data_IF_550000703551
#
_entry.id   IF_550000703551
#
_cell.length_a   1.000
_cell.length_b   1.000
_cell.length_c   1.000
_cell.angle_alpha   90.00
_cell.angle_beta   90.00
_cell.angle_gamma   90.00
#
_symmetry.space_group_name_H-M   'P 1'
#
loop_
_entity.id
_entity.type
_entity.pdbx_description
1 polymer ?
#
# COMPACT_ATOMS: atom_id res chain seq x y z
N UNK A 1 19.77 11.21 1.62
CA UNK A 1 19.50 10.37 2.47
C UNK A 1 17.38 10.61 1.71
N UNK A 2 17.24 11.62 3.24
CA UNK A 2 15.94 12.15 3.47
C UNK A 2 15.08 12.52 2.28
N UNK A 3 15.69 13.68 1.51
CA UNK A 3 15.23 14.17 0.05
C UNK A 3 14.91 13.01 -0.57
N UNK A 4 15.95 12.07 -1.29
CA UNK A 4 15.73 10.93 -2.06
C UNK A 4 14.62 10.39 -1.58
N UNK A 5 14.13 10.10 -0.18
CA UNK A 5 13.20 9.06 0.21
C UNK A 5 11.77 9.71 0.31
N UNK A 6 11.94 11.19 0.53
CA UNK A 6 10.62 12.03 0.07
C UNK A 6 10.43 12.10 -1.69
N UNK A 7 11.22 12.01 -2.51
CA UNK A 7 11.25 12.05 -3.66
C UNK A 7 10.70 10.72 -4.22
N UNK A 8 11.01 9.73 -3.79
CA UNK A 8 10.32 8.29 -3.87
C UNK A 8 8.96 8.49 -3.51
N UNK A 9 9.02 8.66 -2.72
CA UNK A 9 7.57 8.64 -1.61
C UNK A 9 6.14 9.55 -2.55
N UNK A 10 6.88 10.53 -2.94
CA UNK A 10 6.10 11.46 -3.65
C UNK A 10 5.60 10.53 -5.45
N UNK A 11 6.48 10.49 -5.82
CA UNK A 11 6.62 9.47 -7.25
C UNK A 11 5.74 8.37 -6.94
N UNK A 12 6.08 7.50 -5.69
CA UNK A 12 5.09 6.36 -5.41
C UNK A 12 4.01 6.77 -5.55
N UNK A 13 3.34 7.85 -4.66
CA UNK A 13 2.22 8.26 -4.70
C UNK A 13 1.39 8.35 -6.07
N UNK A 14 1.87 9.02 -6.94
CA UNK A 14 1.47 9.31 -8.25
C UNK A 14 1.59 8.64 -8.76
N UNK A 15 2.30 7.20 -9.04
CA UNK A 15 1.53 5.90 -9.38
C UNK A 15 0.76 5.30 -8.79
N UNK A 16 0.33 5.20 -7.37
CA UNK A 16 -0.55 4.49 -6.99
C UNK A 16 -1.89 5.27 -8.07
N UNK A 17 -2.10 6.59 -7.31
CA UNK A 17 -2.94 7.34 -7.84
C UNK A 17 -3.50 6.90 -9.73
N UNK A 18 -2.36 6.70 -10.31
CA UNK A 18 -2.60 6.31 -11.91
C UNK A 18 -3.32 4.76 -12.39
N UNK A 19 -2.52 4.11 -10.57
CA UNK A 19 -2.91 2.32 -11.17
C UNK A 19 -4.42 2.51 -10.95
N UNK A 20 -5.63 3.04 -10.65
CA UNK A 20 -6.71 2.29 -10.64
C UNK A 20 -7.72 1.61 -11.37
N UNK A 21 -6.81 1.45 -12.56
CA UNK A 21 -7.73 0.45 -13.35
C UNK A 21 -7.34 -1.20 -12.89
N UNK A 22 -6.11 -1.69 -12.21
CA UNK A 22 -6.14 -2.72 -11.73
C UNK A 22 -5.64 -2.87 -10.09
N UNK A 23 -6.64 -3.61 -9.60
CA UNK A 23 -6.83 -3.96 -8.04
C UNK A 23 -5.64 -3.86 -7.44
N UNK A 24 -5.04 -5.10 -8.05
CA UNK A 24 -3.82 -5.95 -7.49
C UNK A 24 -2.63 -5.07 -7.34
N UNK A 25 -2.56 -4.18 -8.60
CA UNK A 25 -1.24 -3.53 -9.18
C UNK A 25 -1.45 -1.82 -7.71
N UNK A 26 -2.73 -1.95 -7.83
CA UNK A 26 -2.89 -0.71 -6.59
C UNK A 26 -2.27 -0.92 -5.42
N UNK A 27 -3.00 -2.54 -4.47
CA UNK A 27 -2.48 -3.10 -3.85
C UNK A 27 -1.26 -3.33 -3.51
N UNK A 28 -0.09 -3.71 -4.72
CA UNK A 28 1.39 -3.48 -4.45
C UNK A 28 2.03 -2.36 -4.48
N UNK A 29 1.13 -1.23 -5.49
CA UNK A 29 1.56 0.06 -4.91
C UNK A 29 1.28 0.52 -3.59
N UNK A 30 0.34 0.24 -2.59
CA UNK A 30 -0.03 0.34 -1.33
C UNK A 30 1.04 -0.17 -0.03
N UNK A 31 1.40 -1.41 -0.51
CA UNK A 31 2.56 -2.15 0.38
C UNK A 31 3.71 -1.79 -0.01
N UNK A 32 4.44 -1.37 -0.82
CA UNK A 32 5.23 -0.30 -1.32
C UNK A 32 5.54 1.27 -0.74
N UNK A 33 4.43 1.72 -0.58
CA UNK A 33 3.86 2.96 0.46
C UNK A 33 4.19 2.99 1.59
N UNK A 34 3.79 1.98 2.58
CA UNK A 34 3.79 1.32 3.77
C UNK A 34 5.97 1.11 4.20
N UNK A 35 6.12 0.39 3.18
CA UNK A 35 7.57 0.06 3.01
C UNK A 35 8.41 1.59 3.21
N UNK A 36 8.00 2.39 2.74
CA UNK A 36 8.60 3.77 2.68
C UNK A 36 8.57 4.68 4.07
N UNK A 37 7.39 4.45 4.49
CA UNK A 37 6.62 5.06 5.70
C UNK A 37 7.58 4.52 6.78
N UNK A 38 7.65 2.99 7.04
CA UNK A 38 8.54 2.43 7.46
C UNK A 38 10.27 2.91 8.16
N UNK A 39 10.44 2.63 6.57
CA UNK A 39 11.96 3.13 6.82
C UNK A 39 11.85 4.85 7.00
N UNK A 40 11.14 5.47 6.24
CA UNK A 40 11.39 6.94 7.68
C UNK A 40 11.00 7.00 9.25
N UNK A 41 9.97 6.16 9.91
CA UNK A 41 9.84 5.97 11.07
C UNK A 41 11.14 5.65 11.74
N UNK A 42 11.98 4.39 11.02
CA UNK A 42 13.12 4.04 11.48
C UNK A 42 14.16 4.76 11.53
N UNK A 43 14.44 6.18 10.74
CA UNK A 43 14.86 7.13 10.81
C UNK A 43 14.64 8.38 12.16
N UNK A 44 13.74 7.96 12.38
CA UNK A 44 13.53 9.02 13.32
C UNK A 44 13.87 8.36 15.25
N UNK A 45 14.60 9.47 15.66
CA UNK A 45 15.92 8.85 16.83
C UNK A 45 14.82 8.93 17.91
N UNK A 46 13.55 9.31 18.40
CA UNK A 46 12.45 9.22 19.15
C UNK A 46 11.33 8.24 19.01
N UNK A 47 11.90 7.39 17.53
CA UNK A 47 10.60 6.04 17.91
C UNK A 47 11.48 4.94 18.42
N UNK A 48 11.08 4.22 19.10
CA UNK A 48 10.69 3.02 19.59
C UNK A 48 10.96 1.85 18.38
N UNK A 49 11.82 1.40 18.36
CA UNK A 49 11.79 -0.30 17.39
C UNK A 49 10.06 -1.02 17.65
N UNK A 50 9.82 -0.93 19.09
CA UNK A 50 8.25 -1.40 18.98
C UNK A 50 7.00 -0.88 18.49
N UNK A 51 7.15 0.63 18.60
CA UNK A 51 6.09 1.76 17.47
C UNK A 51 6.77 1.11 16.16
N UNK A 52 8.00 0.89 15.82
CA UNK A 52 7.82 0.47 13.91
C UNK A 52 7.28 -1.01 13.97
N UNK A 53 7.65 -1.88 14.63
CA UNK A 53 7.05 -2.82 14.16
C UNK A 53 5.74 -3.03 14.58
N UNK A 54 4.94 -2.31 15.64
CA UNK A 54 3.70 -1.80 15.56
C UNK A 54 2.79 -1.34 13.99
N UNK A 55 3.48 -0.34 13.67
CA UNK A 55 3.54 0.28 12.50
C UNK A 55 3.25 -0.81 10.66
N UNK A 56 4.36 -1.74 10.76
CA UNK A 56 4.40 -3.00 10.02
C UNK A 56 3.10 -3.92 10.40
N UNK A 57 2.99 -4.47 11.81
CA UNK A 57 1.70 -4.83 11.43
C UNK A 57 0.54 -4.84 11.02
N UNK A 58 0.37 -3.72 11.55
CA UNK A 58 -1.16 -2.75 11.47
C UNK A 58 -0.82 -3.09 9.38
N UNK A 59 0.24 -2.37 8.59
CA UNK A 59 -0.14 -2.36 7.30
C UNK A 59 0.18 -3.90 6.83
N UNK A 60 0.46 -4.87 7.46
CA UNK A 60 0.44 -6.35 7.13
C UNK A 60 -1.22 -6.82 6.73
N UNK A 61 -2.11 -6.28 8.28
CA UNK A 61 -3.16 -6.66 8.24
C UNK A 61 -4.08 -5.70 6.76
N UNK A 62 -3.67 -4.32 6.72
CA UNK A 62 -4.10 -4.22 5.90
C UNK A 62 -4.29 -4.96 4.56
N UNK A 63 -3.18 -4.79 4.23
CA UNK A 63 -2.72 -5.59 3.04
C UNK A 63 -3.51 -7.33 3.19
N UNK A 64 -3.27 -7.49 3.68
CA UNK A 64 -4.34 -9.33 3.74
C UNK A 64 -6.26 -8.66 3.85
N UNK A 65 -6.56 -8.04 4.45
CA UNK A 65 -7.43 -7.31 4.14
C UNK A 65 -7.74 -7.00 2.59
N UNK A 66 -7.29 -6.12 1.94
CA UNK A 66 -7.15 -5.70 0.65
C UNK A 66 -6.82 -6.94 -0.41
N UNK A 67 -6.19 -8.02 0.03
CA UNK A 67 -6.19 -9.02 -0.30
C UNK A 67 -7.26 -9.69 -0.70
N UNK A 68 -8.16 -9.70 0.44
CA UNK A 68 -9.26 -10.53 0.78
C UNK A 68 -10.27 -9.96 0.23
N UNK A 69 -10.48 -8.79 0.06
CA UNK A 69 -11.53 -8.03 -0.64
C UNK A 69 -11.04 -8.63 -2.31
N UNK A 70 -10.00 -8.14 -3.16
CA UNK A 70 -9.44 -9.14 -4.36
C UNK A 70 -9.91 -10.32 -4.51
N UNK A 71 -9.89 -11.15 -3.60
CA UNK A 71 -10.31 -12.40 -4.27
C UNK A 71 -12.18 -12.42 -3.69
N UNK A 72 -12.84 -11.89 -3.41
CA UNK A 72 -14.13 -12.19 -3.04
C UNK A 72 -15.15 -11.40 -4.78
N UNK A 73 -14.17 -10.50 -5.02
CA UNK A 73 -14.48 -9.48 -6.44
C UNK A 73 -14.15 -10.34 -7.61
N UNK A 74 -12.95 -11.35 -7.75
CA UNK A 74 -12.56 -12.02 -8.50
C UNK A 74 -13.94 -13.29 -8.78
N UNK A 75 -13.95 -13.77 -7.34
CA UNK A 75 -15.08 -14.84 -7.33
C UNK A 75 -16.54 -14.00 -8.07
N UNK A 76 -17.02 -13.04 -7.60
CA UNK A 76 -18.42 -12.97 -8.28
C UNK A 76 -18.78 -11.84 -9.42
N UNK A 77 -17.39 -11.34 -10.02
CA UNK A 77 -17.14 -11.02 -11.03
C UNK A 77 -16.36 -11.32 -12.64
N UNK A 78 -15.54 -12.14 -11.88
CA UNK A 78 -14.77 -13.12 -13.28
C UNK A 78 -13.73 -12.24 -13.63
N UNK A 79 -13.21 -11.23 -13.03
CA UNK A 79 -12.42 -10.15 -13.86
C UNK A 79 -11.82 -9.35 -12.84
N UNK A 80 -10.25 -8.67 -12.88
CA UNK A 80 -9.59 -7.95 -11.83
C UNK A 80 -10.06 -6.26 -12.04
N UNK A 81 -11.10 -6.30 -12.70
CA UNK A 81 -11.10 -5.20 -13.21
C UNK A 81 -12.71 -4.28 -12.40
N UNK A 82 -11.74 -3.11 -11.61
CA UNK A 82 -12.39 -2.01 -10.29
C UNK A 82 -13.42 -1.56 -11.57
N UNK A 83 -13.56 -1.46 -12.91
CA UNK A 83 -14.43 -0.94 -13.44
C UNK A 83 -15.61 -1.37 -13.35
N UNK A 84 -15.55 -2.78 -13.73
CA UNK A 84 -17.32 -3.29 -13.01
C UNK A 84 -18.05 -3.10 -11.89
N UNK A 85 -17.15 -2.31 -10.54
CA UNK A 85 -18.03 -2.31 -9.82
C UNK A 85 -19.11 -0.43 -9.76
N UNK A 86 -19.35 -0.25 -11.11
CA UNK A 86 -20.03 1.11 -11.48
C UNK A 86 -21.33 0.38 -12.36
N UNK A 87 -21.74 -0.84 -11.64
CA UNK A 87 -23.11 -1.14 -11.69
C UNK A 87 -23.84 -0.55 -10.72
#
# INVERSE_FOLDING_TARGET
MMMIMILVFSLSLIIFLSSSKHLLVSLLCLEFLILLLFFFLCYSPENSFLSCFYFLTIGVCEGALGLSTLVSLVRSEGSDLAVLMNV
#
